data_IF_023789092176
#
_entry.id   IF_023789092176
#
_cell.length_a   1.000
_cell.length_b   1.000
_cell.length_c   1.000
_cell.angle_alpha   90.00
_cell.angle_beta   90.00
_cell.angle_gamma   90.00
#
_symmetry.space_group_name_H-M   'P 1'
#
loop_
_entity.id
_entity.type
_entity.pdbx_description
1 polymer ?
#
# COMPACT_ATOMS: atom_id res chain seq x y z
N UNK A 1 -28.51 -12.04 -7.22
CA UNK A 1 -28.97 -10.79 -5.73
C UNK A 1 -27.99 -11.74 -4.98
N UNK A 2 -27.00 -11.39 -4.42
CA UNK A 2 -25.91 -11.85 -3.48
C UNK A 2 -26.64 -12.71 -2.45
N UNK A 3 -26.52 -13.83 -1.88
CA UNK A 3 -26.96 -14.23 -0.30
C UNK A 3 -26.25 -14.86 0.69
N UNK A 4 -25.91 -14.86 1.63
CA UNK A 4 -24.83 -15.63 2.53
C UNK A 4 -25.43 -16.98 2.75
N UNK A 5 -24.65 -17.92 1.90
CA UNK A 5 -25.01 -19.29 1.89
C UNK A 5 -24.89 -19.30 4.37
N UNK A 6 -25.53 -20.00 4.46
CA UNK A 6 -26.30 -20.13 6.05
C UNK A 6 -24.87 -21.31 6.53
N UNK A 7 -23.95 -21.28 6.54
CA UNK A 7 -22.87 -22.09 6.86
C UNK A 7 -22.17 -21.65 8.04
N UNK A 8 -21.52 -22.71 8.04
CA UNK A 8 -20.75 -22.39 10.41
C UNK A 8 -19.81 -21.24 9.39
N UNK A 9 -19.53 -20.64 8.60
CA UNK A 9 -18.14 -19.49 8.21
C UNK A 9 -18.63 -18.45 8.71
N UNK A 10 -20.00 -17.92 8.32
CA UNK A 10 -20.74 -16.40 8.84
C UNK A 10 -20.72 -16.49 10.13
N UNK A 11 -21.10 -17.55 10.55
CA UNK A 11 -21.37 -17.37 12.16
C UNK A 11 -20.14 -17.14 13.08
N UNK A 12 -18.97 -17.93 12.93
CA UNK A 12 -17.66 -18.30 13.06
C UNK A 12 -17.13 -16.47 13.22
N UNK A 13 -16.99 -16.60 11.56
CA UNK A 13 -16.63 -14.77 11.53
C UNK A 13 -17.37 -13.70 12.74
N UNK A 14 -18.64 -13.70 12.66
CA UNK A 14 -19.40 -12.63 13.42
C UNK A 14 -18.94 -13.13 14.72
N UNK A 15 -19.24 -14.18 15.22
CA UNK A 15 -18.91 -14.85 16.57
C UNK A 15 -17.33 -13.53 16.89
N UNK A 16 -16.17 -14.55 16.24
CA UNK A 16 -14.77 -13.68 16.49
C UNK A 16 -14.35 -12.06 16.28
N UNK A 17 -15.48 -11.34 15.21
CA UNK A 17 -15.65 -10.02 14.92
C UNK A 17 -16.22 -9.40 16.29
N UNK A 18 -17.26 -9.96 16.85
CA UNK A 18 -18.17 -9.48 18.14
C UNK A 18 -19.06 -8.73 17.45
N UNK A 19 -19.70 -8.78 16.33
CA UNK A 19 -20.85 -8.73 15.36
C UNK A 19 -21.70 -9.82 15.08
N UNK A 20 -22.90 -9.35 15.04
CA UNK A 20 -24.48 -10.33 15.07
C UNK A 20 -23.78 -10.91 13.28
N UNK A 21 -24.48 -12.21 13.45
CA UNK A 21 -24.35 -12.77 11.81
C UNK A 21 -25.28 -11.96 10.98
N UNK A 22 -26.16 -11.47 11.29
CA UNK A 22 -27.77 -10.95 10.58
C UNK A 22 -26.98 -9.84 9.95
N UNK A 23 -26.45 -8.93 10.82
CA UNK A 23 -25.74 -7.29 10.27
C UNK A 23 -24.61 -7.74 9.36
N UNK A 24 -23.80 -8.42 10.06
CA UNK A 24 -22.63 -9.17 9.09
C UNK A 24 -23.16 -9.31 7.55
N UNK A 25 -24.09 -10.31 7.47
CA UNK A 25 -24.66 -10.99 6.20
C UNK A 25 -25.55 -9.65 5.33
N UNK A 26 -26.24 -9.01 6.08
CA UNK A 26 -26.71 -7.84 5.58
C UNK A 26 -25.68 -7.02 4.90
N UNK A 27 -24.55 -6.93 5.56
CA UNK A 27 -23.88 -5.72 4.95
C UNK A 27 -22.93 -6.63 3.77
N UNK A 28 -22.44 -7.47 4.08
CA UNK A 28 -21.48 -8.07 2.88
C UNK A 28 -22.95 -8.14 1.10
N UNK A 29 -23.71 -8.42 1.67
CA UNK A 29 -24.96 -8.38 0.12
C UNK A 29 -25.58 -7.42 -0.01
N UNK A 30 -25.64 -6.18 1.03
CA UNK A 30 -26.04 -4.74 0.66
C UNK A 30 -25.47 -3.64 0.37
N UNK A 31 -25.57 -2.72 -0.17
CA UNK A 31 -24.80 -1.46 -0.15
C UNK A 31 -26.12 -0.13 0.20
N UNK A 32 -25.60 0.42 1.60
CA UNK A 32 -26.39 1.84 1.97
C UNK A 32 -25.55 2.87 1.39
N UNK A 33 -26.21 3.65 0.64
CA UNK A 33 -25.96 4.73 -0.33
C UNK A 33 -26.76 5.57 0.35
N UNK A 34 -26.11 7.14 1.54
CA UNK A 34 -26.44 8.58 1.58
C UNK A 34 -26.67 9.08 0.88
N UNK A 35 -27.51 9.93 0.56
CA UNK A 35 -27.63 11.32 -0.84
C UNK A 35 -27.64 12.53 0.05
N UNK A 36 -26.86 13.10 -0.86
CA UNK A 36 -26.65 14.56 0.05
C UNK A 36 -27.91 15.14 0.35
N UNK A 37 -28.88 14.69 -0.32
CA UNK A 37 -30.22 15.57 0.10
C UNK A 37 -30.54 14.74 1.13
N UNK A 38 -30.05 14.58 2.07
CA UNK A 38 -30.74 13.31 3.17
C UNK A 38 -31.16 12.00 3.18
N UNK A 39 -31.57 11.53 1.74
CA UNK A 39 -32.19 10.28 1.39
C UNK A 39 -31.40 9.10 1.51
N UNK A 40 -31.89 7.68 1.76
CA UNK A 40 -30.80 6.81 1.84
C UNK A 40 -31.42 5.96 0.75
N UNK A 41 -31.29 5.03 -0.01
CA UNK A 41 -31.04 3.97 -0.46
C UNK A 41 -30.49 2.35 -0.19
N UNK A 42 -31.00 1.87 -0.24
CA UNK A 42 -30.74 0.29 -0.21
C UNK A 42 -30.48 -0.56 -1.79
N UNK A 43 -28.97 -0.53 -2.57
CA UNK A 43 -29.11 -1.77 -2.84
C UNK A 43 -29.04 -3.36 -3.13
N UNK A 44 -29.17 -3.95 -3.19
CA UNK A 44 -29.05 -5.32 -3.27
C UNK A 44 -27.74 -5.37 -4.38
N UNK A 45 -26.10 -6.19 -3.68
CA UNK A 45 -25.44 -6.61 -4.10
C UNK A 45 -25.84 -8.03 -5.36
N UNK A 46 -24.79 -7.59 -6.41
CA UNK A 46 -24.71 -8.83 -7.18
C UNK A 46 -23.55 -9.77 -6.53
N UNK A 47 -23.25 -10.85 -6.74
CA UNK A 47 -22.26 -11.78 -6.52
C UNK A 47 -20.98 -11.53 -6.18
N UNK A 48 -20.94 -10.93 -7.20
CA UNK A 48 -19.06 -10.39 -7.55
C UNK A 48 -18.59 -9.00 -7.00
N UNK A 49 -19.56 -8.91 -6.68
CA UNK A 49 -19.66 -7.43 -5.64
C UNK A 49 -19.36 -7.65 -4.13
N UNK A 50 -20.25 -9.00 -3.99
CA UNK A 50 -20.34 -9.41 -2.58
C UNK A 50 -19.11 -9.90 -2.30
N UNK A 51 -18.45 -10.93 -3.28
CA UNK A 51 -17.03 -11.64 -2.81
C UNK A 51 -15.81 -10.25 -2.95
N UNK A 52 -15.98 -9.36 -3.49
CA UNK A 52 -15.05 -8.29 -3.60
C UNK A 52 -15.34 -7.63 -2.18
N UNK A 53 -16.61 -7.58 -1.96
CA UNK A 53 -16.62 -6.89 -0.77
C UNK A 53 -16.05 -7.91 0.94
N UNK A 54 -16.30 -8.87 0.72
CA UNK A 54 -15.86 -9.88 1.55
C UNK A 54 -14.62 -9.93 1.53
N UNK A 55 -13.97 -9.94 0.59
CA UNK A 55 -12.31 -9.76 -0.01
C UNK A 55 -11.67 -8.33 0.87
N UNK A 56 -12.25 -7.37 0.61
CA UNK A 56 -11.49 -6.21 1.08
C UNK A 56 -12.04 -6.13 2.69
N UNK A 57 -13.11 -6.80 3.39
CA UNK A 57 -13.18 -7.05 4.49
C UNK A 57 -12.09 -8.07 5.15
N UNK A 58 -11.78 -8.77 4.62
CA UNK A 58 -10.57 -9.71 4.88
C UNK A 58 -9.45 -9.30 5.17
N UNK A 59 -8.95 -8.47 4.12
CA UNK A 59 -7.86 -7.33 3.56
C UNK A 59 -7.84 -6.60 4.83
N UNK A 60 -8.84 -5.82 5.40
CA UNK A 60 -9.25 -4.39 6.04
C UNK A 60 -8.71 -4.94 7.42
N UNK A 61 -9.44 -6.26 7.99
CA UNK A 61 -9.76 -6.86 9.03
C UNK A 61 -7.39 -7.47 9.59
N UNK A 62 -7.22 -8.04 8.23
CA UNK A 62 -5.68 -8.32 8.73
C UNK A 62 -4.87 -6.98 8.74
N UNK A 63 -5.23 -6.27 7.41
CA UNK A 63 -4.17 -4.49 8.05
C UNK A 63 -4.26 -4.09 9.37
N UNK A 64 -5.72 -3.95 9.86
CA UNK A 64 -5.91 -3.59 11.23
C UNK A 64 -5.43 -4.18 12.43
N UNK A 65 -5.39 -5.57 12.26
CA UNK A 65 -4.56 -6.40 13.32
C UNK A 65 -2.93 -5.74 13.12
N UNK A 66 -2.17 -5.85 11.70
CA UNK A 66 -0.91 -6.05 11.50
C UNK A 66 -0.56 -4.21 12.24
N UNK A 67 -1.21 -3.38 11.99
CA UNK A 67 -1.18 -1.90 12.29
C UNK A 67 -1.36 -2.16 14.08
N UNK A 68 -2.07 -3.14 14.40
CA UNK A 68 -2.17 -3.24 15.75
C UNK A 68 -1.13 -3.83 16.88
N UNK A 69 -0.45 -4.42 15.55
CA UNK A 69 0.36 -5.45 16.70
C UNK A 69 1.92 -4.39 16.21
N UNK A 70 1.90 -3.67 15.56
CA UNK A 70 3.22 -2.56 15.15
C UNK A 70 2.67 -1.85 15.88
N UNK A 71 1.70 -0.74 16.61
CA UNK A 71 1.37 -0.02 17.45
C UNK A 71 1.85 -0.35 18.93
N UNK A 72 1.70 -1.79 19.39
CA UNK A 72 1.70 -2.10 20.21
C UNK A 72 3.21 -2.38 20.50
N UNK A 73 3.79 -2.93 19.72
CA UNK A 73 5.54 -2.94 19.51
C UNK A 73 6.32 -1.98 20.09
N UNK A 74 5.87 -0.52 19.24
CA UNK A 74 6.50 0.97 19.35
C UNK A 74 6.24 1.26 20.44
N UNK A 75 5.19 0.82 20.99
CA UNK A 75 4.63 1.48 22.54
C UNK A 75 5.57 0.95 23.47
N UNK A 76 5.92 -0.30 23.60
CA UNK A 76 6.75 -0.85 24.22
C UNK A 76 7.89 -0.74 23.69
N UNK A 77 8.75 -0.63 23.13
CA UNK A 77 10.05 -0.10 22.50
C UNK A 77 10.39 1.52 22.50
N UNK A 78 9.19 2.63 23.21
CA UNK A 78 9.28 3.74 22.96
C UNK A 78 10.24 4.12 24.20
N UNK A 79 11.64 5.07 24.07
CA UNK A 79 12.23 5.50 24.93
C UNK A 79 11.29 6.33 25.85
N UNK A 80 11.50 6.50 26.90
CA UNK A 80 11.16 7.43 27.98
C UNK A 80 11.93 8.58 28.04
N UNK A 81 11.14 9.81 28.06
CA UNK A 81 12.18 10.99 27.81
C UNK A 81 12.51 11.81 26.85
N UNK A 82 11.93 11.46 25.94
CA UNK A 82 11.75 11.95 24.59
C UNK A 82 10.89 12.87 24.64
N UNK A 83 10.94 14.54 25.21
CA UNK A 83 10.15 15.21 24.63
C UNK A 83 9.61 14.69 23.22
N UNK A 84 8.19 15.20 22.71
CA UNK A 84 7.91 14.49 21.01
C UNK A 84 8.11 15.63 20.18
N UNK A 85 9.94 16.74 20.33
CA UNK A 85 10.06 17.52 19.84
C UNK A 85 10.90 16.99 18.40
N UNK A 86 11.21 15.62 18.45
CA UNK A 86 11.84 14.72 17.50
C UNK A 86 13.17 15.42 17.14
N UNK A 87 13.64 16.04 18.12
CA UNK A 87 15.00 16.58 18.15
C UNK A 87 16.02 15.27 18.62
N UNK A 88 16.12 14.18 18.65
CA UNK A 88 16.98 13.20 18.90
C UNK A 88 17.96 12.46 17.43
N UNK A 89 19.08 12.70 17.94
CA UNK A 89 19.76 11.63 16.62
C UNK A 89 19.05 10.44 16.82
N UNK A 90 18.80 9.24 15.47
CA UNK A 90 18.50 8.13 15.13
C UNK A 90 19.44 7.20 14.37
N UNK A 91 19.52 6.16 14.49
CA UNK A 91 20.15 5.14 13.21
C UNK A 91 18.87 4.48 12.73
N UNK A 92 18.41 4.94 11.39
CA UNK A 92 17.74 3.69 10.94
C UNK A 92 18.24 2.57 10.13
N UNK A 93 17.76 1.40 10.20
CA UNK A 93 17.91 -0.02 9.18
C UNK A 93 16.71 -0.10 8.55
N UNK A 94 16.84 -0.61 7.40
CA UNK A 94 15.82 -0.55 6.14
C UNK A 94 16.22 -2.18 6.01
N UNK A 95 15.40 -3.00 5.98
CA UNK A 95 15.23 -4.44 5.56
C UNK A 95 13.66 -4.21 4.64
N UNK A 96 14.36 -4.87 3.23
CA UNK A 96 13.28 -4.80 2.14
C UNK A 96 13.70 -5.91 1.43
N UNK A 97 12.48 -6.59 0.78
CA UNK A 97 12.56 -7.37 -0.12
C UNK A 97 12.97 -7.00 -1.78
N UNK A 98 14.18 -7.44 -1.87
CA UNK A 98 15.05 -7.39 -3.34
C UNK A 98 14.17 -7.60 -4.49
N UNK A 99 14.09 -6.96 -5.34
CA UNK A 99 13.79 -7.04 -6.93
C UNK A 99 13.17 -8.57 -7.45
N UNK A 100 12.45 -8.68 -7.60
CA UNK A 100 11.33 -10.05 -8.33
C UNK A 100 11.44 -10.16 -9.33
N UNK A 101 11.64 -11.69 -10.41
CA UNK A 101 11.42 -11.72 -11.42
C UNK A 101 10.65 -13.03 -11.52
N UNK A 102 9.75 -13.67 -11.48
CA UNK A 102 8.70 -14.56 -11.49
C UNK A 102 8.41 -14.97 -13.76
N UNK A 103 7.88 -15.72 -13.59
CA UNK A 103 6.82 -16.49 -15.03
C UNK A 103 5.97 -15.41 -15.13
N UNK A 104 5.34 -15.06 -13.97
CA UNK A 104 4.26 -14.26 -14.37
C UNK A 104 3.98 -13.34 -12.73
N UNK A 105 3.96 -11.97 -13.36
CA UNK A 105 4.18 -11.18 -12.07
C UNK A 105 2.93 -10.09 -11.93
N UNK A 106 2.63 -10.56 -10.57
CA UNK A 106 1.09 -9.71 -10.41
C UNK A 106 1.59 -8.04 -10.40
N UNK A 107 0.28 -7.29 -10.04
CA UNK A 107 0.42 -5.83 -9.12
C UNK A 107 1.04 -5.42 -8.05
N UNK A 108 1.69 -6.62 -7.28
CA UNK A 108 2.64 -6.65 -5.92
C UNK A 108 3.83 -6.63 -6.42
N UNK A 109 4.18 -7.82 -7.61
CA UNK A 109 5.58 -7.45 -8.28
C UNK A 109 6.06 -6.13 -8.62
N UNK A 110 5.18 -5.14 -9.22
CA UNK A 110 5.17 -4.50 -9.92
C UNK A 110 5.66 -2.74 -8.22
N UNK A 111 4.58 -3.21 -7.42
CA UNK A 111 5.24 -2.01 -6.29
C UNK A 111 6.36 -2.51 -5.54
N UNK A 112 6.67 -4.04 -5.70
CA UNK A 112 8.45 -4.65 -4.77
C UNK A 112 9.27 -3.70 -5.70
N UNK A 113 9.39 -4.44 -7.03
CA UNK A 113 10.18 -4.12 -7.99
C UNK A 113 10.51 -2.05 -8.41
N UNK A 114 9.03 -1.39 -8.35
CA UNK A 114 9.33 0.17 -8.17
C UNK A 114 9.69 0.32 -7.00
N UNK A 115 9.82 0.14 -5.75
CA UNK A 115 10.62 0.39 -4.52
C UNK A 115 12.08 0.46 -4.52
N UNK A 116 12.13 -1.10 -4.95
CA UNK A 116 14.00 -1.50 -5.57
C UNK A 116 14.37 -0.16 -6.52
N UNK A 117 13.72 0.06 -7.36
CA UNK A 117 13.54 1.28 -8.45
C UNK A 117 14.10 2.60 -7.19
N UNK A 118 13.06 3.11 -6.91
CA UNK A 118 13.66 4.39 -6.09
C UNK A 118 14.69 4.19 -4.88
N UNK A 119 14.64 3.15 -4.65
CA UNK A 119 16.09 2.89 -3.49
C UNK A 119 16.90 3.01 -4.39
N UNK A 120 17.40 2.09 -6.07
CA UNK A 120 18.46 2.63 -6.64
C UNK A 120 19.02 3.51 -7.03
N UNK A 121 17.37 4.54 -7.32
CA UNK A 121 17.89 6.36 -7.68
C UNK A 121 18.59 6.71 -6.74
N UNK A 122 18.14 6.57 -5.47
CA UNK A 122 18.33 7.20 -4.40
C UNK A 122 20.01 6.55 -4.04
N UNK A 123 20.60 5.53 -4.36
CA UNK A 123 21.72 4.74 -4.10
C UNK A 123 22.80 5.58 -5.43
N UNK A 124 22.37 5.94 -6.51
CA UNK A 124 22.69 6.55 -7.24
C UNK A 124 23.26 7.54 -6.86
N UNK A 125 22.12 8.42 -6.54
CA UNK A 125 21.94 9.98 -6.35
C UNK A 125 23.20 10.17 -5.34
N UNK A 126 23.19 9.58 -4.01
CA UNK A 126 24.06 9.59 -3.12
C UNK A 126 25.56 9.07 -3.27
N UNK A 127 25.98 8.19 -3.71
CA UNK A 127 26.91 7.61 -3.91
C UNK A 127 27.75 8.39 -5.20
N UNK A 128 27.11 8.41 -6.20
CA UNK A 128 28.16 9.30 -7.47
C UNK A 128 27.92 10.38 -7.36
N UNK A 129 26.64 11.33 -6.85
CA UNK A 129 26.59 12.85 -6.87
C UNK A 129 27.81 13.41 -5.62
N UNK A 130 27.04 12.84 -4.43
CA UNK A 130 27.84 13.20 -3.00
C UNK A 130 29.49 12.70 -3.32
N UNK A 131 29.74 11.65 -3.52
CA UNK A 131 31.14 11.86 -3.83
C UNK A 131 31.74 12.20 -4.92
N UNK A 132 31.56 12.99 -6.28
CA UNK A 132 31.98 13.45 -6.77
C UNK A 132 32.09 15.02 -6.28
N UNK A 133 30.91 15.80 -5.98
CA UNK A 133 31.18 16.80 -4.99
C UNK A 133 32.42 17.06 -3.99
N UNK A 134 32.45 15.51 -2.92
CA UNK A 134 33.42 15.92 -1.86
C UNK A 134 34.92 15.60 -2.86
N UNK A 135 35.30 14.85 -4.05
CA UNK A 135 36.33 14.71 -4.31
C UNK A 135 36.75 16.29 -5.14
N UNK A 136 35.69 16.85 -5.92
CA UNK A 136 36.28 18.43 -6.24
C UNK A 136 36.47 19.28 -5.17
N UNK A 137 35.67 19.26 -4.00
CA UNK A 137 35.88 20.18 -2.91
C UNK A 137 37.40 19.84 -2.12
N UNK A 138 37.95 18.57 -2.69
CA UNK A 138 39.10 18.59 -1.96
C UNK A 138 40.20 18.51 -2.90
N UNK A 139 39.79 18.38 -4.05
CA UNK A 139 41.00 18.95 -5.05
C UNK A 139 41.48 17.56 -6.03
N UNK A 140 40.64 16.59 -5.66
CA UNK A 140 41.06 15.05 -5.72
C UNK A 140 40.21 14.55 -7.42
N UNK A 141 41.82 14.54 -8.40
CA UNK A 141 41.35 14.29 -9.75
C UNK A 141 40.35 13.01 -9.10
N UNK A 142 39.18 13.35 -9.89
CA UNK A 142 38.04 12.42 -10.14
C UNK A 142 37.81 11.85 -11.69
N UNK A 143 37.93 10.98 -12.18
CA UNK A 143 37.08 10.27 -13.20
C UNK A 143 35.62 10.06 -13.12
N UNK A 144 34.97 10.92 -13.91
CA UNK A 144 33.63 11.24 -13.81
C UNK A 144 33.06 9.43 -14.37
N UNK A 145 32.36 8.73 -13.24
CA UNK A 145 32.00 7.73 -13.42
C UNK A 145 30.81 7.76 -14.09
N UNK A 146 30.28 7.56 -14.72
CA UNK A 146 28.80 6.89 -15.81
C UNK A 146 28.39 5.64 -15.15
N UNK A 147 26.60 6.34 -15.03
CA UNK A 147 25.76 5.59 -14.38
C UNK A 147 24.39 5.84 -15.22
N UNK A 148 23.69 4.39 -15.12
CA UNK A 148 22.34 4.23 -15.34
C UNK A 148 21.64 5.20 -14.89
N UNK A 149 20.99 6.62 -15.21
CA UNK A 149 20.11 7.25 -14.67
C UNK A 149 18.98 6.23 -14.48
N UNK A 150 18.38 5.87 -14.00
CA UNK A 150 16.98 5.41 -13.80
C UNK A 150 15.59 6.18 -13.40
N UNK A 151 15.67 7.33 -13.65
CA UNK A 151 14.20 8.33 -13.33
C UNK A 151 13.76 8.32 -14.58
N UNK A 152 13.90 7.87 -15.62
CA UNK A 152 12.51 7.45 -16.94
C UNK A 152 12.27 6.55 -16.34
N UNK A 153 12.64 5.56 -15.77
CA UNK A 153 11.96 4.50 -15.11
C UNK A 153 11.11 4.39 -14.11
N UNK A 154 11.43 5.28 -13.69
CA UNK A 154 10.38 5.92 -12.12
C UNK A 154 9.50 6.88 -12.77
N UNK A 155 9.21 7.55 -13.74
CA UNK A 155 8.59 8.46 -14.44
C UNK A 155 7.24 7.60 -14.67
N UNK A 156 7.77 6.69 -16.02
CA UNK A 156 6.79 5.76 -16.08
C UNK A 156 6.06 5.17 -15.86
N UNK A 157 6.35 4.60 -14.22
CA UNK A 157 5.71 3.97 -13.13
C UNK A 157 4.68 5.47 -12.64
N UNK A 158 5.08 6.44 -12.03
CA UNK A 158 4.60 7.08 -10.76
C UNK A 158 4.30 8.56 -11.79
N UNK A 159 4.46 8.80 -12.80
CA UNK A 159 4.31 9.84 -13.74
C UNK A 159 2.71 10.01 -13.42
N UNK A 160 2.27 11.34 -12.70
CA UNK A 160 1.23 11.96 -12.25
C UNK A 160 0.11 11.90 -13.12
N UNK A 161 0.21 12.23 -14.57
CA UNK A 161 -0.77 11.89 -15.26
C UNK A 161 -0.64 10.86 -16.95
N UNK A 162 0.51 10.20 -16.70
CA UNK A 162 0.58 9.27 -18.15
C UNK A 162 1.56 8.67 -17.36
N UNK A 163 1.60 8.26 -16.30
CA UNK A 163 2.27 6.73 -15.46
C UNK A 163 1.31 5.82 -15.25
N UNK A 164 1.91 4.41 -15.37
CA UNK A 164 1.37 3.50 -15.14
C UNK A 164 0.37 3.65 -14.05
N UNK A 165 0.30 3.67 -13.21
CA UNK A 165 -0.32 3.97 -11.84
C UNK A 165 -1.43 4.72 -11.83
N UNK A 166 -0.83 5.99 -12.37
CA UNK A 166 -2.54 7.01 -12.56
C UNK A 166 -2.88 6.77 -13.66
N UNK A 167 -2.70 5.86 -14.84
CA UNK A 167 -3.70 5.33 -15.43
C UNK A 167 -4.77 4.15 -15.16
N UNK A 168 -3.69 3.38 -14.29
CA UNK A 168 -4.28 2.09 -13.36
C UNK A 168 -5.91 2.94 -12.46
N UNK A 169 -5.32 4.20 -11.90
CA UNK A 169 -6.34 4.40 -10.69
C UNK A 169 -7.47 5.22 -11.58
N UNK A 170 -7.22 5.95 -12.62
CA UNK A 170 -8.19 6.27 -13.74
C UNK A 170 -9.20 5.19 -14.34
N UNK A 171 -8.89 3.77 -14.94
CA UNK A 171 -9.51 2.64 -14.89
C UNK A 171 -10.53 2.20 -13.94
N UNK A 172 -9.90 2.04 -12.84
CA UNK A 172 -10.54 1.28 -11.83
C UNK A 172 -11.87 2.31 -11.19
N UNK A 173 -11.25 3.61 -11.49
CA UNK A 173 -12.65 4.82 -11.09
C UNK A 173 -14.06 4.59 -12.16
N UNK A 174 -13.33 4.16 -13.69
CA UNK A 174 -14.46 3.74 -15.05
C UNK A 174 -15.61 3.08 -14.49
N UNK A 175 -16.59 2.89 -14.54
CA UNK A 175 -18.09 1.95 -14.44
C UNK A 175 -17.66 0.75 -15.23
N UNK A 176 -16.76 0.89 -16.65
CA UNK A 176 -16.82 0.02 -17.18
C UNK A 176 -14.98 -0.78 -17.55
N UNK A 177 -14.30 -0.33 -16.76
CA UNK A 177 -12.96 -0.95 -16.98
C UNK A 177 -12.88 -2.79 -16.53
N UNK A 178 -12.07 -2.56 -17.72
CA UNK A 178 -11.95 -4.63 -18.22
C UNK A 178 -10.59 -4.84 -16.79
#
# INVERSE_FOLDING_TARGET
MAAVNQGESVITAASQLGVSEQILGDSLCTRHTYLPTGDSYVKPLDEAQAADGRDALAKSVYGRLFDHVVSRLNNLIRVSGESGSGEGAFIGILDIFGFESFKTNSFEQICINFANEVLQQQFNADVFRQQQKEYEAEGVPWQQIEYQDNEPTLELIRGKRIGVLALLDEECRLQSGT
#
